data_IF_165503362176
#
_entry.id   IF_165503362176
#
_cell.length_a   1.000
_cell.length_b   1.000
_cell.length_c   1.000
_cell.angle_alpha   90.00
_cell.angle_beta   90.00
_cell.angle_gamma   90.00
#
_symmetry.space_group_name_H-M   'P 1'
#
loop_
_entity.id
_entity.type
_entity.pdbx_description
1 polymer ?
#
# COMPACT_ATOMS: atom_id res chain seq x y z
N UNK A 1 -2.65 -19.17 -32.36
CA UNK A 1 -3.43 -17.70 -31.66
C UNK A 1 -3.31 -18.30 -30.05
N UNK A 2 -2.11 -17.17 -29.75
CA UNK A 2 -1.56 -17.45 -28.52
C UNK A 2 -2.89 -16.87 -27.87
N UNK A 3 -3.31 -18.24 -26.24
CA UNK A 3 -4.10 -17.91 -25.25
C UNK A 3 -3.73 -16.99 -24.61
N UNK A 4 -3.80 -16.06 -24.90
CA UNK A 4 -3.49 -14.50 -24.07
C UNK A 4 -4.48 -14.99 -22.64
N UNK A 5 -3.43 -15.11 -21.58
CA UNK A 5 -4.38 -15.59 -19.90
C UNK A 5 -4.57 -13.79 -19.85
N UNK A 6 -5.88 -14.30 -19.73
CA UNK A 6 -6.78 -12.76 -18.79
C UNK A 6 -6.23 -12.33 -17.64
N UNK A 7 -5.49 -11.89 -16.87
CA UNK A 7 -5.30 -11.24 -15.74
C UNK A 7 -6.71 -11.69 -14.66
N UNK A 8 -7.67 -10.65 -14.62
CA UNK A 8 -8.88 -10.44 -14.27
C UNK A 8 -9.44 -11.88 -13.91
N UNK A 9 -9.39 -12.76 -14.58
CA UNK A 9 -9.82 -14.08 -15.07
C UNK A 9 -9.23 -14.71 -13.20
N UNK A 10 -7.83 -14.43 -12.82
CA UNK A 10 -7.03 -14.90 -12.18
C UNK A 10 -7.69 -14.68 -10.33
N UNK A 11 -8.55 -13.71 -10.58
CA UNK A 11 -8.94 -12.95 -9.41
C UNK A 11 -9.99 -13.22 -9.04
N UNK A 12 -10.80 -13.47 -7.81
CA UNK A 12 -11.73 -13.77 -6.94
C UNK A 12 -12.90 -12.06 -6.86
N UNK A 13 -11.75 -11.41 -6.92
CA UNK A 13 -11.89 -9.66 -6.56
C UNK A 13 -11.12 -8.54 -6.93
N UNK A 14 -11.76 -7.53 -6.90
CA UNK A 14 -10.98 -6.39 -8.24
C UNK A 14 -10.68 -5.90 -7.16
N UNK A 15 -9.54 -5.03 -7.31
CA UNK A 15 -8.67 -3.92 -7.14
C UNK A 15 -8.90 -3.84 -5.18
N UNK A 16 -8.96 -2.36 -4.56
CA UNK A 16 -8.99 -2.26 -3.53
C UNK A 16 -10.21 -2.98 -3.09
N UNK A 17 -11.62 -3.40 -3.37
CA UNK A 17 -12.30 -3.89 -3.05
C UNK A 17 -12.58 -5.75 -2.28
N UNK A 18 -11.30 -5.93 -2.89
CA UNK A 18 -10.47 -7.38 -2.10
C UNK A 18 -10.13 -7.11 -0.82
N UNK A 19 -9.72 -5.95 -0.10
CA UNK A 19 -9.38 -6.03 0.76
C UNK A 19 -10.13 -5.96 2.10
N UNK A 20 -9.76 -6.24 3.60
CA UNK A 20 -11.06 -5.75 4.60
C UNK A 20 -11.02 -4.91 4.37
N UNK A 21 -12.96 -4.27 5.22
CA UNK A 21 -12.83 -2.87 5.21
C UNK A 21 -12.89 -2.54 6.93
N UNK A 22 -12.33 -1.30 6.68
CA UNK A 22 -11.94 -0.55 7.71
C UNK A 22 -12.34 -0.68 9.00
N UNK A 23 -13.65 -0.75 8.79
CA UNK A 23 -14.04 -1.43 10.70
C UNK A 23 -13.99 -2.48 11.09
N UNK A 24 -13.72 -3.78 10.28
CA UNK A 24 -12.76 -5.29 10.35
C UNK A 24 -11.71 -4.88 10.51
N UNK A 25 -11.26 -4.47 9.86
CA UNK A 25 -9.53 -3.75 10.51
C UNK A 25 -8.88 -3.46 11.76
N UNK A 26 -9.98 -2.30 12.07
CA UNK A 26 -9.88 -2.05 13.62
C UNK A 26 -10.34 -3.34 14.36
N UNK A 27 -11.32 -3.88 14.12
CA UNK A 27 -11.78 -4.66 15.66
C UNK A 27 -10.84 -5.95 15.20
N UNK A 28 -9.79 -6.40 14.30
CA UNK A 28 -8.44 -7.02 13.97
C UNK A 28 -7.56 -6.31 15.11
N UNK A 29 -7.41 -5.54 14.32
CA UNK A 29 -6.42 -4.82 15.34
C UNK A 29 -6.51 -4.55 17.04
N UNK A 30 -7.76 -4.61 17.41
CA UNK A 30 -7.88 -4.30 18.45
C UNK A 30 -6.94 -5.38 19.54
N UNK A 31 -5.81 -5.33 20.26
CA UNK A 31 -5.13 -5.80 21.29
C UNK A 31 -3.71 -6.12 20.74
N UNK A 32 -3.20 -5.26 19.46
CA UNK A 32 -2.24 -5.42 19.19
C UNK A 32 -1.80 -4.40 19.91
N UNK A 33 -0.21 -4.84 20.63
CA UNK A 33 0.80 -3.93 21.19
C UNK A 33 0.81 -2.14 20.29
N UNK A 34 0.29 -0.99 20.62
CA UNK A 34 0.90 -0.63 19.98
C UNK A 34 2.72 -0.46 20.14
N UNK A 35 3.27 0.00 19.01
CA UNK A 35 4.82 -0.01 19.41
C UNK A 35 5.32 1.70 19.32
N UNK A 36 6.05 1.82 20.61
CA UNK A 36 6.59 3.13 20.59
C UNK A 36 7.60 2.89 20.54
N UNK A 37 8.04 3.45 19.54
CA UNK A 37 8.82 4.52 19.21
C UNK A 37 9.39 5.66 19.17
N UNK A 38 9.95 6.92 20.00
CA UNK A 38 10.28 8.14 19.57
C UNK A 38 10.27 8.35 17.89
N UNK A 39 11.03 7.50 17.38
CA UNK A 39 11.45 8.38 15.72
C UNK A 39 10.15 7.65 14.67
N UNK A 40 9.18 6.96 15.09
CA UNK A 40 8.32 6.24 14.24
C UNK A 40 7.17 7.44 14.81
N UNK A 41 7.10 8.44 13.97
CA UNK A 41 6.78 9.96 14.21
C UNK A 41 4.94 9.88 13.65
N UNK A 42 4.71 8.74 12.26
CA UNK A 42 3.29 8.10 12.20
C UNK A 42 3.74 6.63 11.70
N UNK A 43 2.40 5.68 12.50
CA UNK A 43 2.32 4.80 12.87
C UNK A 43 0.82 4.00 12.10
N UNK A 44 0.68 2.85 12.41
CA UNK A 44 -0.42 2.03 11.81
C UNK A 44 -1.79 2.85 13.09
N UNK A 45 -1.45 3.38 14.11
CA UNK A 45 -2.35 3.89 15.17
C UNK A 45 -3.38 4.83 14.60
N UNK A 46 -2.93 5.72 13.53
CA UNK A 46 -3.69 6.57 12.92
C UNK A 46 -4.34 6.32 11.93
N UNK A 47 -4.58 5.22 11.53
CA UNK A 47 -4.69 5.21 10.06
C UNK A 47 -4.44 5.61 9.15
N UNK A 48 -2.98 6.44 9.23
CA UNK A 48 -2.58 7.36 8.14
C UNK A 48 -2.28 6.77 6.67
N UNK A 49 -2.03 7.45 5.64
CA UNK A 49 -1.36 6.50 4.50
C UNK A 49 0.15 5.91 4.16
N UNK A 50 0.97 6.41 4.99
CA UNK A 50 1.82 5.62 5.32
C UNK A 50 2.54 5.69 6.02
N UNK A 51 3.66 5.04 6.55
CA UNK A 51 4.45 5.02 7.60
C UNK A 51 5.47 6.35 8.18
N UNK A 52 5.54 7.12 8.84
CA UNK A 52 7.03 8.06 8.82
C UNK A 52 7.94 7.77 9.92
N UNK A 53 9.26 7.17 9.55
CA UNK A 53 10.25 7.63 10.34
C UNK A 53 11.28 8.04 10.79
N UNK A 54 11.62 8.76 11.20
CA UNK A 54 12.64 10.13 11.74
C UNK A 54 14.38 9.18 11.98
N UNK A 55 14.88 9.50 10.75
CA UNK A 55 16.24 9.17 10.84
C UNK A 55 17.41 9.48 10.83
N UNK A 56 16.51 11.13 11.10
CA UNK A 56 17.73 11.83 12.08
C UNK A 56 16.93 12.98 12.45
N UNK A 57 17.69 14.62 12.77
CA UNK A 57 16.45 15.46 12.78
C UNK A 57 15.90 16.22 11.58
N UNK A 58 16.53 15.95 10.84
CA UNK A 58 16.52 16.73 9.07
C UNK A 58 15.76 15.65 8.08
N UNK A 59 15.81 14.56 8.36
CA UNK A 59 15.04 13.76 7.67
C UNK A 59 14.54 12.55 8.20
N UNK A 60 13.33 12.34 7.54
CA UNK A 60 12.60 10.81 7.89
C UNK A 60 12.36 10.44 6.74
N UNK A 61 12.06 8.56 7.15
CA UNK A 61 11.54 7.79 5.60
C UNK A 61 10.38 7.93 5.79
N UNK A 62 9.10 7.85 4.67
CA UNK A 62 8.18 7.66 4.44
C UNK A 62 7.93 6.10 3.75
N UNK A 63 7.12 5.10 4.14
CA UNK A 63 6.94 3.93 3.95
C UNK A 63 5.39 3.42 3.69
N UNK A 64 5.44 2.91 2.48
CA UNK A 64 3.67 2.29 2.05
C UNK A 64 3.81 0.78 1.49
N UNK A 65 3.06 -0.01 1.84
CA UNK A 65 2.75 -1.09 0.88
C UNK A 65 1.51 -1.09 0.65
N UNK A 66 1.24 -1.09 -0.79
CA UNK A 66 -0.34 -1.42 -1.45
C UNK A 66 0.25 -2.24 -2.66
N UNK A 67 -1.19 -3.27 -2.38
CA UNK A 67 -1.38 -4.64 -3.23
C UNK A 67 -2.46 -5.11 -3.61
N UNK A 68 -3.24 -5.02 -4.70
CA UNK A 68 -4.59 -5.53 -4.90
C UNK A 68 -4.66 -6.90 -6.26
N UNK A 69 -5.71 -7.37 -6.62
CA UNK A 69 -5.92 -7.83 -7.38
C UNK A 69 -6.10 -7.77 -8.95
N UNK A 70 -5.42 -8.10 -10.17
CA UNK A 70 -5.93 -7.35 -11.31
C UNK A 70 -7.44 -6.52 -11.64
N UNK A 71 -7.19 -6.22 -11.86
CA UNK A 71 -8.32 -5.07 -12.35
C UNK A 71 -8.87 -4.90 -13.77
N UNK A 72 -7.34 -4.64 -14.88
CA UNK A 72 -7.38 -5.35 -16.17
C UNK A 72 -6.61 -6.35 -16.48
N UNK A 73 -6.96 -6.27 -17.50
CA UNK A 73 -5.46 -7.64 -18.36
C UNK A 73 -4.78 -7.68 -18.81
N UNK A 74 -4.49 -6.06 -19.19
CA UNK A 74 -3.03 -5.78 -19.56
C UNK A 74 -1.91 -5.87 -18.80
N UNK A 75 -1.12 -6.60 -18.37
CA UNK A 75 -0.36 -6.28 -17.56
C UNK A 75 0.29 -4.71 -17.29
N UNK A 76 1.05 -4.49 -18.34
CA UNK A 76 1.56 -2.43 -18.29
C UNK A 76 0.74 -1.79 -17.61
N UNK A 77 -1.17 -1.59 -18.11
CA UNK A 77 -1.78 -1.15 -17.51
C UNK A 77 -2.37 -1.26 -16.09
N UNK A 78 -2.22 -2.41 -16.02
CA UNK A 78 -2.00 -3.10 -14.01
C UNK A 78 -1.08 -2.67 -13.11
N UNK A 79 0.38 -2.58 -13.83
CA UNK A 79 1.50 -2.23 -13.37
C UNK A 79 1.95 -0.61 -13.39
N UNK A 80 0.81 -0.06 -14.11
CA UNK A 80 0.63 1.63 -14.06
C UNK A 80 -0.44 2.11 -13.09
N UNK A 81 -1.46 1.23 -12.66
CA UNK A 81 -2.26 1.39 -11.96
C UNK A 81 -1.75 1.23 -10.49
N UNK A 82 -1.05 0.04 -10.05
CA UNK A 82 -0.29 -0.41 -8.87
C UNK A 82 0.81 0.43 -8.77
N UNK A 83 1.70 1.55 -9.72
CA UNK A 83 2.09 2.02 -9.35
C UNK A 83 1.82 3.30 -8.83
N UNK A 84 0.83 3.91 -9.41
CA UNK A 84 0.16 5.25 -9.37
C UNK A 84 -0.64 5.03 -8.46
N UNK A 85 -1.14 3.75 -7.59
CA UNK A 85 -1.71 4.21 -6.38
C UNK A 85 -0.81 4.03 -5.06
N UNK A 86 0.24 3.32 -5.06
CA UNK A 86 1.96 3.09 -4.36
C UNK A 86 2.25 4.48 -3.81
N UNK A 87 2.26 5.24 -4.73
CA UNK A 87 2.95 6.30 -5.22
C UNK A 87 2.07 7.68 -4.55
N UNK A 88 0.89 7.33 -4.67
CA UNK A 88 0.14 8.46 -4.21
C UNK A 88 -0.53 8.20 -2.56
N UNK A 89 0.06 7.33 -2.05
CA UNK A 89 0.07 7.64 -0.16
C UNK A 89 1.43 8.36 0.29
N UNK A 90 3.05 8.28 -1.12
CA UNK A 90 3.64 8.85 -0.11
C UNK A 90 3.63 9.66 -0.66
N UNK A 91 2.87 10.18 -1.84
CA UNK A 91 2.72 11.64 -1.90
C UNK A 91 1.98 12.41 -0.54
N UNK A 92 0.86 11.42 -0.37
CA UNK A 92 0.17 12.27 0.69
C UNK A 92 0.45 12.78 2.04
N UNK A 93 1.43 12.05 2.45
CA UNK A 93 2.22 11.96 3.44
C UNK A 93 3.19 13.27 3.51
N UNK A 94 3.28 13.70 2.24
CA UNK A 94 4.17 14.97 1.87
C UNK A 94 5.65 14.39 1.60
N UNK A 95 5.97 13.48 1.03
CA UNK A 95 6.90 12.70 1.13
C UNK A 95 7.20 12.26 -0.49
N UNK A 96 8.59 12.62 -1.10
CA UNK A 96 9.28 12.59 -2.69
C UNK A 96 9.20 10.88 -2.97
N UNK A 97 8.73 10.44 -4.05
CA UNK A 97 9.13 8.36 -4.05
C UNK A 97 10.11 8.72 -4.44
N UNK A 98 11.09 8.28 -3.99
CA UNK A 98 12.77 7.52 -4.22
C UNK A 98 12.87 5.84 -4.55
N UNK A 99 12.11 5.58 -4.44
CA UNK A 99 12.37 4.03 -4.13
C UNK A 99 10.96 3.03 -4.61
N UNK A 100 11.27 2.74 -5.18
CA UNK A 100 9.73 0.88 -5.29
C UNK A 100 10.58 -0.24 -4.93
N UNK A 101 9.49 -1.12 -4.72
CA UNK A 101 9.45 -2.60 -4.56
C UNK A 101 8.67 -3.07 -5.33
N UNK A 102 8.87 -4.14 -5.92
CA UNK A 102 8.19 -4.92 -6.66
C UNK A 102 7.61 -6.41 -6.18
N UNK A 103 6.32 -6.64 -5.47
CA UNK A 103 5.81 -7.55 -4.87
C UNK A 103 4.99 -8.09 -5.88
N UNK A 104 5.41 -9.56 -6.55
CA UNK A 104 5.12 -10.92 -7.60
C UNK A 104 4.43 -11.96 -6.40
#
# INVERSE_FOLDING_TARGET
MENQVKLTKLASCAGCGAKVGAGTLCQLLEGFATHTDPKLLVGYDKSDDASVYAVSEELAIVQTTDFFPPIVDDPFMYGQIAATNALSDVCAMGGEPKLALNIM
#
